data_IF_153573411141
#
_entry.id   IF_153573411141
#
_cell.length_a   1.000
_cell.length_b   1.000
_cell.length_c   1.000
_cell.angle_alpha   90.00
_cell.angle_beta   90.00
_cell.angle_gamma   90.00
#
_symmetry.space_group_name_H-M   'P 1'
#
loop_
_entity.id
_entity.type
_entity.pdbx_description
1 polymer ?
#
# COMPACT_ATOMS: atom_id res chain seq x y z
N UNK A 1 -3.47 19.90 15.24
CA UNK A 1 -4.88 20.21 14.41
C UNK A 1 -5.80 19.48 15.36
N UNK A 2 -6.64 19.53 15.47
CA UNK A 2 -7.66 19.59 16.83
C UNK A 2 -9.10 18.74 15.40
N UNK A 3 -8.48 17.38 15.10
CA UNK A 3 -9.44 16.69 13.96
C UNK A 3 -10.22 16.03 15.22
N UNK A 4 -9.89 16.04 16.56
CA UNK A 4 -11.02 15.58 17.31
C UNK A 4 -12.40 15.94 17.96
N UNK A 5 -12.35 17.70 17.71
CA UNK A 5 -12.99 18.53 17.56
C UNK A 5 -14.21 18.97 17.11
N UNK A 6 -14.07 18.60 16.10
CA UNK A 6 -14.69 19.09 14.70
C UNK A 6 -15.74 17.38 14.03
N UNK A 7 -15.67 16.53 14.62
CA UNK A 7 -16.62 15.79 14.46
C UNK A 7 -17.89 15.76 15.00
N UNK A 8 -18.81 15.91 14.04
CA UNK A 8 -20.22 16.11 14.55
C UNK A 8 -21.04 14.34 14.88
N UNK A 9 -21.60 14.50 15.88
CA UNK A 9 -21.72 12.99 16.21
C UNK A 9 -23.21 12.43 15.25
N UNK A 10 -22.78 13.34 13.80
CA UNK A 10 -24.10 12.84 12.61
C UNK A 10 -23.45 12.03 11.84
N UNK A 11 -21.68 12.42 11.59
CA UNK A 11 -20.98 12.00 10.30
C UNK A 11 -20.94 10.47 11.01
N UNK A 12 -20.65 9.58 9.88
CA UNK A 12 -19.94 8.73 9.75
C UNK A 12 -18.72 8.22 9.42
N UNK A 13 -18.23 8.08 10.60
CA UNK A 13 -16.96 8.29 10.73
C UNK A 13 -16.52 6.88 10.72
N UNK A 14 -15.37 6.42 9.12
CA UNK A 14 -14.37 5.25 8.94
C UNK A 14 -13.05 5.21 9.00
N UNK A 15 -12.26 4.76 9.19
CA UNK A 15 -11.04 4.69 9.14
C UNK A 15 -10.83 3.10 8.13
N UNK A 16 -9.68 3.29 7.94
CA UNK A 16 -9.10 2.59 7.19
C UNK A 16 -7.51 1.64 8.15
N UNK A 17 -7.57 0.69 7.93
CA UNK A 17 -6.23 -0.18 8.94
C UNK A 17 -5.73 -0.72 8.14
N UNK A 18 -4.04 -0.55 7.77
CA UNK A 18 -3.06 -1.32 6.98
C UNK A 18 -1.39 -1.61 8.16
N UNK A 19 -1.73 -2.56 8.46
CA UNK A 19 -1.12 -2.94 9.27
C UNK A 19 -0.03 -3.75 8.96
N UNK A 20 1.83 -3.89 9.03
CA UNK A 20 2.30 -4.83 8.43
C UNK A 20 3.31 -5.67 10.03
N UNK A 21 3.27 -6.66 10.26
CA UNK A 21 4.29 -6.75 11.04
C UNK A 21 5.13 -8.09 10.48
N UNK A 22 6.20 -7.55 10.97
CA UNK A 22 7.35 -8.38 10.12
C UNK A 22 8.07 -9.02 10.98
N UNK A 23 7.79 -10.51 11.41
CA UNK A 23 9.14 -11.45 12.34
C UNK A 23 10.61 -11.36 11.30
N UNK A 24 11.46 -10.78 11.87
CA UNK A 24 13.03 -10.92 11.75
C UNK A 24 13.30 -12.47 12.01
N UNK A 25 13.01 -13.07 12.76
CA UNK A 25 13.60 -14.19 12.81
C UNK A 25 13.12 -15.15 11.77
N UNK A 26 11.79 -14.96 12.14
CA UNK A 26 11.61 -16.07 10.86
C UNK A 26 10.60 -16.00 9.21
N UNK A 27 11.78 -14.68 9.07
CA UNK A 27 11.32 -13.69 7.44
C UNK A 27 9.94 -14.03 6.96
N UNK A 28 8.99 -13.96 7.85
CA UNK A 28 7.41 -13.58 7.72
C UNK A 28 7.42 -12.26 7.69
N UNK A 29 6.20 -11.91 6.99
CA UNK A 29 5.12 -10.84 7.14
C UNK A 29 3.75 -11.35 7.51
N UNK A 30 3.44 -10.84 8.45
CA UNK A 30 1.49 -10.44 8.92
C UNK A 30 1.09 -9.33 8.46
N UNK A 31 0.29 -9.60 7.66
CA UNK A 31 -0.89 -8.32 7.37
C UNK A 31 -2.29 -8.49 8.19
N UNK A 32 -2.34 -7.00 8.81
CA UNK A 32 -3.53 -6.86 9.06
C UNK A 32 -4.36 -5.77 8.75
N UNK A 33 -5.53 -5.82 7.40
CA UNK A 33 -6.22 -4.70 6.73
C UNK A 33 -7.34 -4.49 7.12
N UNK A 34 -7.84 -3.50 7.05
CA UNK A 34 -9.41 -3.11 7.17
C UNK A 34 -9.60 -1.89 6.19
N UNK A 35 -10.40 -2.10 4.96
CA UNK A 35 -11.01 -1.57 4.04
C UNK A 35 -9.27 -0.54 3.30
N UNK A 36 -8.30 -0.58 3.39
CA UNK A 36 -6.95 -0.20 3.16
C UNK A 36 -6.31 -1.02 1.64
N UNK A 37 -5.99 0.02 0.96
CA UNK A 37 -5.07 -0.31 -0.27
C UNK A 37 -4.47 -1.69 -0.10
N UNK A 38 -4.20 -2.11 -1.26
CA UNK A 38 -3.61 -3.11 -1.72
C UNK A 38 -1.86 -3.23 -1.04
N UNK A 39 -1.47 -3.86 -0.50
CA UNK A 39 0.23 -3.97 0.01
C UNK A 39 0.79 -4.89 -1.26
N UNK A 40 1.72 -4.30 -1.71
CA UNK A 40 2.67 -4.97 -2.94
C UNK A 40 4.24 -5.51 -2.28
N UNK A 41 4.26 -7.19 -2.77
CA UNK A 41 5.65 -7.55 -2.70
C UNK A 41 6.22 -8.12 -4.26
N UNK A 42 7.10 -6.94 -4.22
CA UNK A 42 7.97 -7.06 -5.30
C UNK A 42 9.19 -7.72 -5.03
N UNK A 43 8.95 -9.24 -5.56
CA UNK A 43 9.74 -10.13 -5.05
C UNK A 43 11.41 -10.35 -6.09
N UNK A 44 12.55 -10.64 -5.63
CA UNK A 44 13.91 -10.46 -6.14
C UNK A 44 13.68 -10.85 -7.74
N UNK A 45 13.02 -11.66 -8.45
CA UNK A 45 12.92 -11.97 -9.79
C UNK A 45 11.89 -11.25 -10.45
N UNK A 46 11.41 -9.82 -10.01
CA UNK A 46 10.57 -9.28 -10.21
C UNK A 46 9.05 -9.63 -10.32
N UNK A 47 8.61 -10.99 -9.59
CA UNK A 47 7.33 -10.94 -9.71
C UNK A 47 6.90 -10.22 -8.47
N UNK A 48 5.68 -9.94 -8.55
CA UNK A 48 5.26 -9.28 -7.72
C UNK A 48 3.55 -9.90 -7.03
N UNK A 49 3.47 -10.06 -5.86
CA UNK A 49 2.59 -10.60 -5.07
C UNK A 49 1.47 -9.15 -4.50
N UNK A 50 0.17 -9.12 -4.44
CA UNK A 50 -0.42 -8.19 -4.20
C UNK A 50 -1.33 -8.73 -3.34
N UNK A 51 -1.68 -7.98 -2.27
CA UNK A 51 -2.43 -8.70 -0.54
C UNK A 51 -3.76 -6.97 -0.61
N UNK A 52 -4.73 -7.28 -1.06
CA UNK A 52 -6.08 -6.73 -0.83
C UNK A 52 -6.66 -7.33 0.39
N UNK A 53 -7.77 -6.18 0.44
CA UNK A 53 -8.25 -6.03 1.74
C UNK A 53 -9.77 -6.59 0.86
N UNK A 54 -10.43 -7.43 1.51
CA UNK A 54 -12.03 -7.69 1.33
C UNK A 54 -12.80 -7.12 2.27
N UNK A 55 -12.18 -6.28 3.79
CA UNK A 55 -12.97 -6.17 4.66
C UNK A 55 -13.73 -4.57 4.35
N UNK A 56 -14.39 -4.10 4.92
CA UNK A 56 -14.88 -2.82 4.89
C UNK A 56 -13.84 -1.95 5.98
N UNK A 57 -14.05 -0.43 5.77
CA UNK A 57 -13.51 0.14 6.52
C UNK A 57 -14.25 0.47 8.43
N UNK A 58 -13.17 0.40 9.04
CA UNK A 58 -13.81 0.24 10.70
C UNK A 58 -15.38 1.60 10.44
N UNK A 59 -16.19 1.32 11.27
CA UNK A 59 -16.89 2.18 11.58
C UNK A 59 -18.30 1.70 10.52
N UNK A 60 -18.11 1.09 9.56
CA UNK A 60 -19.21 0.80 9.02
C UNK A 60 -20.34 -0.33 9.50
N UNK A 61 -19.61 -1.51 10.35
CA UNK A 61 -19.91 -2.15 10.97
C UNK A 61 -19.90 -2.77 12.23
N UNK A 62 -20.81 -3.13 13.01
CA UNK A 62 -20.09 -3.52 14.64
C UNK A 62 -19.60 -4.86 14.59
N UNK A 63 -19.57 -5.65 13.76
CA UNK A 63 -18.58 -6.69 13.63
C UNK A 63 -17.45 -6.56 13.16
N UNK A 64 -16.12 -6.34 13.16
CA UNK A 64 -15.30 -6.28 12.96
C UNK A 64 -14.51 -7.32 12.52
N UNK A 65 -14.58 -7.56 10.98
CA UNK A 65 -13.72 -8.57 10.48
C UNK A 65 -12.24 -8.29 9.91
N UNK A 66 -11.19 -8.41 10.33
CA UNK A 66 -9.21 -8.08 10.10
C UNK A 66 -9.42 -9.28 8.92
N UNK A 67 -9.01 -9.28 7.72
CA UNK A 67 -8.50 -9.73 6.85
C UNK A 67 -7.09 -9.46 7.33
N UNK A 68 -6.38 -11.40 7.75
CA UNK A 68 -5.12 -11.49 8.34
C UNK A 68 -4.45 -12.72 7.23
N UNK A 69 -2.91 -11.68 6.84
CA UNK A 69 -2.40 -12.61 5.51
C UNK A 69 -0.90 -13.04 6.02
N UNK A 70 -0.87 -13.91 5.51
CA UNK A 70 0.61 -14.37 6.12
C UNK A 70 1.53 -14.77 4.88
N UNK A 71 2.66 -14.16 4.56
CA UNK A 71 3.86 -13.93 3.67
C UNK A 71 5.51 -14.08 3.96
N UNK A 72 6.02 -15.27 3.27
CA UNK A 72 7.10 -15.56 3.47
C UNK A 72 7.90 -14.51 2.84
N UNK A 73 9.07 -13.88 3.29
CA UNK A 73 9.99 -13.12 3.28
C UNK A 73 11.60 -13.75 2.68
N UNK A 74 12.01 -13.09 1.46
CA UNK A 74 13.08 -14.08 0.89
C UNK A 74 14.14 -12.56 0.95
N UNK A 75 15.61 -12.52 0.68
CA UNK A 75 16.22 -11.44 0.36
C UNK A 75 16.41 -11.04 -0.31
N UNK A 76 16.24 -9.66 -0.65
CA UNK A 76 15.71 -9.09 -2.29
C UNK A 76 14.16 -8.40 -2.26
N UNK A 77 13.10 -9.14 -0.99
CA UNK A 77 12.00 -8.60 -1.81
C UNK A 77 11.89 -6.81 -0.99
N UNK A 78 10.91 -6.48 -1.74
CA UNK A 78 10.44 -5.11 -1.45
C UNK A 78 9.12 -5.24 -0.92
N UNK A 79 9.11 -4.53 0.28
CA UNK A 79 7.37 -4.62 0.82
C UNK A 79 6.56 -3.00 0.63
N UNK A 80 6.14 -2.96 -0.33
CA UNK A 80 5.29 -1.77 -0.74
C UNK A 80 4.28 -1.31 -0.34
N UNK A 81 3.44 -0.41 0.77
CA UNK A 81 2.13 0.17 0.71
C UNK A 81 1.99 1.50 0.47
N UNK A 82 1.11 1.77 -0.10
CA UNK A 82 0.49 3.11 -0.78
C UNK A 82 -1.07 3.43 -0.18
N UNK A 83 -1.28 4.47 -0.22
CA UNK A 83 -2.63 5.89 0.06
C UNK A 83 -2.90 5.01 -1.09
N UNK A 84 -4.80 5.39 -1.22
CA UNK A 84 -5.39 5.01 -2.23
C UNK A 84 -5.11 6.49 -3.58
N UNK A 85 -4.36 7.79 -3.31
CA UNK A 85 -3.97 8.46 -3.72
C UNK A 85 -2.87 8.21 -4.90
N UNK A 86 -2.16 7.18 -4.21
CA UNK A 86 -1.28 6.33 -5.29
C UNK A 86 -1.85 5.67 -6.29
N UNK A 87 -2.55 4.80 -5.83
CA UNK A 87 -3.78 3.56 -6.77
C UNK A 87 -4.67 4.39 -7.50
N UNK A 88 -5.30 5.76 -7.26
CA UNK A 88 -6.43 6.25 -7.40
C UNK A 88 -5.45 7.63 -8.61
N UNK A 89 -4.34 6.86 -9.16
CA UNK A 89 -3.89 8.18 -10.48
C UNK A 89 -3.78 7.56 -11.25
N UNK A 90 -4.19 6.25 -11.22
CA UNK A 90 -4.36 5.16 -12.65
C UNK A 90 -5.87 5.81 -13.04
N UNK A 91 -6.63 5.98 -12.89
CA UNK A 91 -8.29 5.77 -12.69
C UNK A 91 -8.39 6.77 -13.82
N UNK A 92 -8.45 8.19 -13.94
CA UNK A 92 -8.22 8.66 -15.00
C UNK A 92 -7.54 8.28 -16.22
N UNK A 93 -7.13 7.49 -16.46
CA UNK A 93 -6.53 6.77 -17.31
C UNK A 93 -6.58 5.61 -18.25
N UNK A 94 -6.65 5.40 -18.88
CA UNK A 94 -6.63 4.08 -20.09
C UNK A 94 -6.05 2.70 -19.08
N UNK A 95 -5.02 3.55 -18.71
CA UNK A 95 -4.26 2.00 -17.34
C UNK A 95 -5.08 1.62 -16.23
N UNK A 96 -5.71 1.85 -15.75
CA UNK A 96 -6.61 1.65 -14.29
C UNK A 96 -5.96 1.82 -13.06
N UNK A 97 -6.48 1.42 -12.08
CA UNK A 97 -5.74 0.78 -10.93
C UNK A 97 -4.84 -0.01 -10.66
N UNK A 98 -4.27 -0.96 -11.69
CA UNK A 98 -3.75 -1.91 -11.98
C UNK A 98 -1.90 -1.22 -12.57
N UNK A 99 -2.20 0.07 -12.34
CA UNK A 99 -0.69 0.61 -13.18
C UNK A 99 0.46 0.29 -12.10
N UNK A 100 0.19 0.22 -11.05
CA UNK A 100 1.40 0.22 -10.22
C UNK A 100 2.06 -1.20 -10.10
N UNK A 101 1.32 -2.37 -10.49
CA UNK A 101 1.37 -3.79 -10.45
C UNK A 101 2.54 -3.75 -11.99
N UNK A 102 2.04 -3.08 -12.79
CA UNK A 102 2.91 -2.93 -14.57
C UNK A 102 4.11 -2.19 -13.99
N UNK A 103 4.00 -1.41 -13.30
CA UNK A 103 5.42 -0.35 -13.41
C UNK A 103 6.18 -0.89 -12.32
N UNK A 104 5.37 -1.53 -11.09
CA UNK A 104 6.52 -2.59 -10.47
C UNK A 104 7.66 -3.56 -10.75
N UNK A 105 6.72 -4.39 -11.86
CA UNK A 105 7.29 -4.82 -12.56
C UNK A 105 8.15 -4.74 -13.84
N UNK A 106 8.50 -3.48 -13.99
CA UNK A 106 9.29 -3.49 -14.83
C UNK A 106 10.79 -2.39 -14.05
N UNK A 107 9.93 -1.57 -12.98
CA UNK A 107 11.31 -1.34 -12.08
C UNK A 107 12.28 -1.89 -12.22
N UNK A 108 13.39 -1.67 -12.49
CA UNK A 108 15.02 -2.00 -12.07
C UNK A 108 16.05 -0.66 -10.82
N UNK A 109 15.39 -0.98 -9.60
CA UNK A 109 16.05 0.03 -8.75
C UNK A 109 16.26 -1.07 -7.42
N UNK A 110 17.14 -0.88 -6.91
CA UNK A 110 17.60 -1.51 -5.59
C UNK A 110 17.56 -0.87 -4.54
N UNK A 111 17.39 0.44 -4.71
CA UNK A 111 17.24 1.55 -3.66
C UNK A 111 15.98 1.79 -3.08
N UNK A 112 15.56 1.45 -2.12
CA UNK A 112 14.01 1.66 -1.82
C UNK A 112 13.60 3.38 -2.06
N UNK A 113 14.38 4.24 -1.51
CA UNK A 113 14.42 5.60 -1.53
C UNK A 113 14.60 6.35 -3.31
N UNK A 114 15.50 5.78 -4.05
CA UNK A 114 14.73 5.58 -5.39
C UNK A 114 13.63 4.87 -6.24
N UNK A 115 13.12 3.38 -5.46
CA UNK A 115 11.54 3.41 -6.17
C UNK A 115 10.43 4.28 -5.32
N UNK A 116 10.72 5.05 -4.43
CA UNK A 116 9.92 5.87 -4.11
C UNK A 116 9.54 6.74 -4.88
N UNK A 117 11.08 7.21 -5.25
CA UNK A 117 10.94 8.75 -5.99
C UNK A 117 9.78 8.56 -7.64
N UNK A 118 10.32 7.13 -8.26
CA UNK A 118 9.53 6.51 -9.23
C UNK A 118 8.47 6.70 -9.21
N UNK A 119 7.84 5.56 -8.21
CA UNK A 119 6.34 5.83 -7.77
C UNK A 119 5.49 6.99 -7.98
N UNK A 120 6.17 7.75 -6.87
CA UNK A 120 5.53 8.97 -6.58
C UNK A 120 5.46 9.90 -8.14
N UNK A 121 6.40 9.70 -8.84
CA UNK A 121 6.59 10.68 -10.59
C UNK A 121 6.21 10.26 -10.84
N UNK A 122 5.93 8.69 -11.39
CA UNK A 122 5.16 8.38 -12.45
C UNK A 122 3.37 8.50 -11.95
N UNK A 123 3.30 8.51 -10.24
CA UNK A 123 1.73 8.58 -9.76
C UNK A 123 1.29 10.25 -10.45
N UNK A 124 1.98 11.14 -10.22
CA UNK A 124 1.93 12.69 -10.55
C UNK A 124 1.94 12.60 -11.92
N UNK A 125 2.70 12.55 -12.78
CA UNK A 125 2.52 11.88 -14.76
C UNK A 125 0.85 11.95 -14.29
N UNK A 126 0.46 10.62 -14.01
CA UNK A 126 -0.67 9.58 -14.34
C UNK A 126 -2.05 10.86 -14.48
N UNK A 127 -1.82 11.52 -13.28
CA UNK A 127 -2.67 12.88 -12.71
C UNK A 127 -3.08 14.23 -13.40
N UNK A 128 -2.05 14.35 -14.63
CA UNK A 128 -2.29 15.15 -15.14
C UNK A 128 -2.35 16.84 -14.77
N UNK A 129 -0.90 16.81 -13.71
CA UNK A 129 -1.44 18.41 -12.74
C UNK A 129 -2.93 18.47 -11.61
N UNK A 130 -3.05 17.46 -12.00
CA UNK A 130 -4.43 17.06 -10.62
C UNK A 130 -4.17 16.33 -9.55
N UNK A 131 -3.76 17.01 -8.30
CA UNK A 131 -3.45 16.32 -7.56
C UNK A 131 -4.74 16.23 -6.47
N UNK A 132 -5.58 15.12 -6.34
CA UNK A 132 -6.98 14.87 -6.03
C UNK A 132 -6.67 13.61 -4.32
N UNK A 133 -5.96 14.03 -4.42
CA UNK A 133 -6.00 13.26 -2.82
C UNK A 133 -4.28 13.25 -2.61
N UNK A 134 -4.10 12.71 -1.38
CA UNK A 134 -2.58 12.88 -0.79
C UNK A 134 -2.08 11.74 -0.62
N UNK A 135 -0.81 11.65 -1.18
CA UNK A 135 -0.12 10.31 -1.96
C UNK A 135 0.60 10.20 -0.81
N UNK A 136 0.98 8.60 -0.22
CA UNK A 136 1.76 8.17 0.75
C UNK A 136 2.07 7.15 0.16
N UNK A 137 3.56 6.63 0.09
CA UNK A 137 4.06 5.32 -0.27
C UNK A 137 5.31 5.48 0.70
N UNK A 138 5.32 3.77 1.50
CA UNK A 138 6.07 3.45 2.18
C UNK A 138 7.00 2.00 1.30
N UNK A 139 7.83 2.16 1.36
CA UNK A 139 8.92 0.93 0.76
C UNK A 139 9.88 0.27 1.79
N UNK A 140 9.50 -0.91 1.79
CA UNK A 140 10.86 -1.51 3.41
C UNK A 140 11.48 -2.74 2.42
N UNK A 141 12.65 -2.39 2.10
CA UNK A 141 13.44 -3.79 1.74
C UNK A 141 14.38 -4.36 2.76
N UNK A 142 13.92 -5.83 1.77
CA UNK A 142 14.30 -7.31 3.59
C UNK A 142 15.61 -7.50 2.68
N UNK A 143 16.62 -7.20 3.88
CA UNK A 143 17.87 -8.17 3.27
C UNK A 143 18.57 -8.98 4.57
N UNK A 144 18.73 -10.42 4.12
CA UNK A 144 18.84 -11.60 4.84
C UNK A 144 20.47 -11.46 5.47
N UNK A 145 19.91 -11.11 7.06
CA UNK A 145 21.46 -11.08 7.80
C UNK A 145 22.41 -12.56 7.35
N UNK A 146 23.34 -12.66 6.64
CA UNK A 146 24.24 -13.45 6.66
C UNK A 146 24.91 -13.97 7.81
#
# INVERSE_FOLDING_TARGET
>A
SDWSSDVCSSDLIFSTLDLGIIDLKQGKLETVKMGACSTYIKRANNDIDFISSSSLPVGILSDIKLDRHNYKLNDGDYIIMVSDGIIDAGKNNDIGENWLIYFLKKLNTYDPKEMIDKIVDRALELQLDKIEDDMTVMVTKVNKIK
#
